data_IF_473843544422
#
_entry.id   IF_473843544422
#
_cell.length_a   1.000
_cell.length_b   1.000
_cell.length_c   1.000
_cell.angle_alpha   90.00
_cell.angle_beta   90.00
_cell.angle_gamma   90.00
#
_symmetry.space_group_name_H-M   'P 1'
#
loop_
_entity.id
_entity.type
_entity.pdbx_description
1 polymer ?
#
# COMPACT_ATOMS: atom_id res chain seq x y z
N UNK A 1 -15.38 -4.79 -17.46
CA UNK A 1 -15.31 -3.69 -16.13
C UNK A 1 -16.59 -3.99 -14.98
N UNK A 2 -16.58 -4.28 -14.19
CA UNK A 2 -17.58 -3.88 -13.02
C UNK A 2 -17.65 -2.93 -12.07
N UNK A 3 -18.46 -1.72 -12.13
CA UNK A 3 -18.67 -0.37 -11.56
C UNK A 3 -19.85 -0.09 -11.51
N UNK A 4 -19.61 1.14 -10.78
CA UNK A 4 -20.17 2.04 -10.24
C UNK A 4 -19.83 3.23 -9.65
N UNK A 5 -20.57 4.27 -11.02
CA UNK A 5 -19.51 5.64 -11.24
C UNK A 5 -20.90 6.70 -11.64
N UNK A 6 -20.41 7.91 -10.83
CA UNK A 6 -21.22 9.23 -11.04
C UNK A 6 -20.32 9.89 -11.83
N UNK A 7 -21.06 10.80 -13.04
CA UNK A 7 -20.41 11.87 -14.05
C UNK A 7 -20.90 13.17 -13.47
N UNK A 8 -21.18 13.35 -12.06
CA UNK A 8 -22.08 14.44 -12.17
C UNK A 8 -22.45 14.12 -10.40
N UNK A 9 -23.14 15.79 -9.67
CA UNK A 9 -23.03 15.40 -8.12
C UNK A 9 -23.70 14.45 -7.31
N UNK A 10 -23.93 13.26 -8.08
CA UNK A 10 -24.48 12.27 -7.22
C UNK A 10 -23.38 11.29 -6.69
N UNK A 11 -24.05 10.45 -5.63
CA UNK A 11 -23.15 9.81 -5.13
C UNK A 11 -22.91 8.37 -5.83
N UNK A 12 -21.66 7.98 -6.04
CA UNK A 12 -22.07 6.08 -6.70
C UNK A 12 -22.28 4.96 -5.75
N UNK A 13 -23.14 3.90 -6.28
CA UNK A 13 -23.70 2.79 -5.38
C UNK A 13 -22.35 1.94 -5.29
N UNK A 14 -22.43 1.63 -4.19
CA UNK A 14 -21.89 0.13 -3.72
C UNK A 14 -21.70 -0.64 -4.69
N UNK A 15 -20.12 -1.63 -5.14
CA UNK A 15 -19.95 -2.71 -5.94
C UNK A 15 -19.48 -3.92 -4.45
N UNK A 16 -20.38 -5.08 -4.91
CA UNK A 16 -20.55 -5.68 -4.28
C UNK A 16 -20.28 -7.24 -5.03
N UNK A 17 -19.40 -8.17 -4.95
CA UNK A 17 -18.63 -9.38 -5.62
C UNK A 17 -18.63 -10.37 -4.47
N UNK A 18 -19.30 -11.80 -4.69
CA UNK A 18 -19.49 -12.75 -4.17
C UNK A 18 -18.64 -14.00 -5.11
N UNK A 19 -17.82 -14.31 -5.03
CA UNK A 19 -16.94 -15.70 -5.81
C UNK A 19 -16.37 -16.76 -4.80
N UNK A 20 -16.69 -18.02 -5.71
CA UNK A 20 -15.84 -18.98 -5.15
C UNK A 20 -14.00 -19.14 -5.49
N UNK A 21 -13.59 -18.32 -6.59
CA UNK A 21 -12.63 -17.54 -7.50
C UNK A 21 -13.14 -16.44 -8.35
N UNK A 22 -12.03 -15.79 -8.10
CA UNK A 22 -11.76 -14.46 -8.88
C UNK A 22 -10.75 -14.13 -9.63
N UNK A 23 -10.92 -14.11 -10.94
CA UNK A 23 -9.40 -13.21 -11.69
C UNK A 23 -9.84 -11.98 -12.25
N UNK A 24 -9.24 -11.06 -12.32
CA UNK A 24 -8.98 -9.71 -12.71
C UNK A 24 -7.65 -9.44 -13.46
N UNK A 25 -8.04 -10.07 -14.75
CA UNK A 25 -6.57 -9.91 -15.70
C UNK A 25 -6.42 -8.38 -16.77
N UNK A 26 -6.18 -7.52 -16.37
CA UNK A 26 -6.34 -6.43 -17.51
C UNK A 26 -7.77 -5.61 -16.92
N UNK A 27 -8.57 -5.88 -15.96
CA UNK A 27 -10.11 -5.80 -16.16
C UNK A 27 -9.65 -5.04 -14.50
N UNK A 28 -11.32 -4.46 -14.28
CA UNK A 28 -11.55 -3.27 -13.33
C UNK A 28 -13.04 -3.88 -12.48
N UNK A 29 -12.61 -3.24 -11.25
CA UNK A 29 -14.07 -3.33 -10.31
C UNK A 29 -13.83 -1.95 -9.51
N UNK A 30 -14.59 -1.14 -10.45
CA UNK A 30 -14.27 0.37 -9.96
C UNK A 30 -15.76 1.16 -8.74
N UNK A 31 -15.77 2.07 -7.89
CA UNK A 31 -16.39 2.64 -7.58
C UNK A 31 -15.96 4.16 -7.55
N UNK A 32 -16.64 4.58 -8.59
CA UNK A 32 -15.79 6.00 -8.55
C UNK A 32 -16.70 7.50 -8.87
N UNK A 33 -16.20 8.58 -8.89
CA UNK A 33 -17.69 9.94 -8.72
C UNK A 33 -16.90 11.09 -8.98
N UNK A 34 -17.42 11.61 -10.07
CA UNK A 34 -16.70 12.67 -11.00
C UNK A 34 -15.84 12.71 -11.84
N UNK A 35 -15.43 11.24 -12.78
CA UNK A 35 -14.88 10.95 -13.40
C UNK A 35 -15.34 12.03 -15.19
N UNK A 36 -14.61 12.93 -15.29
CA UNK A 36 -14.84 14.20 -16.15
C UNK A 36 -15.49 14.63 -15.74
N UNK A 37 -15.56 15.51 -14.61
CA UNK A 37 -16.72 16.48 -13.92
C UNK A 37 -16.13 17.64 -12.58
N UNK A 38 -14.95 18.36 -12.53
CA UNK A 38 -14.77 19.16 -11.80
C UNK A 38 -15.28 19.71 -10.51
N UNK A 39 -16.53 19.73 -10.74
CA UNK A 39 -17.59 20.17 -9.79
C UNK A 39 -18.68 19.10 -9.46
N UNK A 40 -17.86 18.08 -9.41
CA UNK A 40 -18.60 16.78 -8.86
C UNK A 40 -18.07 16.80 -7.17
N UNK A 41 -19.62 16.81 -6.50
CA UNK A 41 -19.23 16.37 -5.47
C UNK A 41 -19.50 15.18 -4.47
N UNK A 42 -19.97 14.38 -5.18
CA UNK A 42 -20.62 13.08 -4.63
C UNK A 42 -19.40 12.09 -4.22
N UNK A 43 -19.65 11.22 -3.19
CA UNK A 43 -18.72 9.97 -2.48
C UNK A 43 -19.13 8.83 -3.44
N UNK A 44 -17.66 8.22 -3.40
CA UNK A 44 -17.42 6.70 -4.23
C UNK A 44 -18.41 5.94 -3.03
N UNK A 45 -19.11 5.03 -3.72
CA UNK A 45 -20.02 4.18 -2.44
C UNK A 45 -18.21 3.37 -1.82
N UNK A 46 -18.95 1.83 -1.08
CA UNK A 46 -17.98 1.05 -0.92
C UNK A 46 -17.80 0.09 -1.97
N UNK A 47 -16.09 -0.73 -1.96
CA UNK A 47 -16.04 -2.10 -2.70
C UNK A 47 -16.09 -3.23 -1.92
N UNK A 48 -16.98 -4.45 -2.13
CA UNK A 48 -16.74 -5.15 -0.83
C UNK A 48 -16.39 -6.64 -1.53
N UNK A 49 -15.55 -6.84 -1.25
CA UNK A 49 -15.57 -8.30 -2.09
C UNK A 49 -14.93 -9.95 -1.23
N UNK A 50 -15.85 -10.88 -1.81
CA UNK A 50 -15.66 -12.32 -0.68
C UNK A 50 -15.54 -13.08 -2.11
N UNK A 51 -14.39 -13.59 -1.92
CA UNK A 51 -13.67 -14.73 -2.83
C UNK A 51 -13.25 -15.95 -1.80
N UNK A 52 -14.46 -17.05 -1.49
CA UNK A 52 -13.95 -18.27 -0.82
C UNK A 52 -12.70 -18.78 -1.02
N UNK A 53 -11.92 -18.88 -2.33
CA UNK A 53 -10.63 -19.21 -3.01
C UNK A 53 -9.76 -18.62 -3.74
N UNK A 54 -9.43 -18.21 -4.47
CA UNK A 54 -8.15 -17.78 -5.03
C UNK A 54 -8.89 -16.03 -5.42
N UNK A 55 -8.36 -15.17 -5.13
CA UNK A 55 -8.36 -13.88 -5.46
C UNK A 55 -6.89 -13.44 -6.33
N UNK A 56 -7.23 -13.31 -7.69
CA UNK A 56 -6.15 -13.06 -8.75
C UNK A 56 -6.07 -11.44 -9.41
N UNK A 57 -5.13 -10.62 -9.22
CA UNK A 57 -5.19 -9.32 -10.08
C UNK A 57 -3.73 -9.81 -11.08
N UNK A 58 -4.32 -9.45 -11.69
CA UNK A 58 -3.02 -9.78 -13.03
C UNK A 58 -3.02 -8.98 -14.14
N UNK A 59 -1.68 -8.43 -14.96
CA UNK A 59 -1.54 -7.28 -16.30
C UNK A 59 -2.41 -6.45 -16.21
N UNK A 60 -2.28 -5.14 -15.33
CA UNK A 60 -3.38 -3.87 -15.28
C UNK A 60 -4.53 -4.51 -14.91
N UNK A 61 -4.83 -5.41 -14.05
CA UNK A 61 -5.67 -5.35 -13.41
C UNK A 61 -6.10 -4.61 -12.20
N UNK A 62 -7.13 -4.33 -11.76
CA UNK A 62 -7.44 -3.23 -10.98
C UNK A 62 -8.85 -3.33 -9.90
N UNK A 63 -8.66 -3.09 -8.53
CA UNK A 63 -9.67 -2.69 -7.93
C UNK A 63 -9.60 -0.98 -7.47
N UNK A 64 -10.64 -0.58 -7.80
CA UNK A 64 -10.29 1.18 -7.50
C UNK A 64 -11.64 1.79 -6.92
N UNK A 65 -11.66 2.25 -5.69
CA UNK A 65 -12.36 3.48 -5.02
C UNK A 65 -11.68 4.32 -5.58
N UNK A 66 -12.30 5.41 -5.31
CA UNK A 66 -12.08 6.96 -5.58
C UNK A 66 -12.82 7.96 -6.16
N UNK A 67 -12.47 9.26 -6.08
CA UNK A 67 -13.06 10.48 -6.15
C UNK A 67 -12.15 11.29 -7.60
N UNK A 68 -12.96 12.29 -8.44
CA UNK A 68 -12.03 12.91 -8.93
C UNK A 68 -12.60 14.35 -9.09
N UNK A 69 -13.35 14.77 -7.67
CA UNK A 69 -13.73 16.11 -7.63
C UNK A 69 -13.59 16.11 -6.01
N UNK A 70 -14.79 16.40 -5.34
CA UNK A 70 -14.73 17.22 -4.00
C UNK A 70 -15.26 15.97 -2.77
N UNK A 71 -15.79 14.90 -3.60
CA UNK A 71 -16.54 13.83 -2.79
C UNK A 71 -15.47 13.10 -2.23
N UNK A 72 -15.91 12.98 -1.20
CA UNK A 72 -14.59 11.30 -0.21
C UNK A 72 -14.50 9.87 -0.83
N UNK A 73 -13.58 9.36 -1.41
CA UNK A 73 -13.20 8.11 -1.83
C UNK A 73 -13.85 7.18 -0.31
N UNK A 74 -14.75 5.77 -0.74
CA UNK A 74 -15.57 4.94 -0.08
C UNK A 74 -14.41 3.79 0.83
N UNK A 75 -14.67 3.17 1.15
CA UNK A 75 -13.96 1.86 1.47
C UNK A 75 -13.95 0.41 -0.01
N UNK A 76 -12.80 0.12 0.41
CA UNK A 76 -12.05 -1.49 -0.26
C UNK A 76 -12.43 -1.95 1.07
N UNK A 77 -13.25 -2.90 1.01
CA UNK A 77 -12.97 -3.93 1.79
C UNK A 77 -12.87 -5.70 1.03
N UNK A 78 -11.75 -6.60 1.20
CA UNK A 78 -11.80 -7.88 0.58
C UNK A 78 -11.69 -8.75 1.82
N UNK A 79 -12.72 -9.73 1.96
CA UNK A 79 -11.73 -11.13 2.45
C UNK A 79 -12.11 -12.40 1.30
N UNK A 80 -10.54 -12.80 1.30
CA UNK A 80 -10.09 -13.60 0.31
C UNK A 80 -9.22 -15.15 0.81
N UNK A 81 -10.24 -16.14 0.02
CA UNK A 81 -9.01 -17.69 0.36
C UNK A 81 -7.36 -17.08 0.49
N UNK A 82 -7.14 -17.07 -0.22
CA UNK A 82 -5.78 -16.25 -0.86
C UNK A 82 -5.38 -15.29 -2.35
N UNK A 83 -4.69 -14.07 -1.97
CA UNK A 83 -4.62 -13.37 -2.80
C UNK A 83 -3.02 -12.99 -3.15
N UNK A 84 -3.44 -13.27 -4.96
CA UNK A 84 -1.87 -12.74 -5.92
C UNK A 84 -2.45 -11.10 -6.50
N UNK A 85 -0.99 -10.43 -6.31
CA UNK A 85 -1.67 -9.58 -7.26
C UNK A 85 -0.14 -9.53 -7.74
N UNK A 86 -0.22 -9.28 -9.37
CA UNK A 86 0.93 -9.80 -10.16
C UNK A 86 0.82 -8.49 -10.71
N UNK A 87 1.88 -7.28 -10.97
CA UNK A 87 2.08 -6.42 -11.81
C UNK A 87 2.31 -7.13 -13.24
N UNK A 88 3.49 -8.13 -13.11
CA UNK A 88 4.17 -8.33 -14.69
C UNK A 88 4.40 -7.25 -15.17
N UNK A 89 5.22 -6.69 -14.42
CA UNK A 89 5.96 -4.89 -14.76
C UNK A 89 5.01 -4.00 -15.25
N UNK A 90 3.37 -4.04 -15.09
CA UNK A 90 2.50 -2.94 -15.14
C UNK A 90 1.93 -2.63 -13.58
N UNK A 91 2.77 -1.22 -13.16
CA UNK A 91 2.43 -0.52 -12.34
C UNK A 91 1.03 -0.06 -11.53
N UNK A 92 0.12 0.12 -12.55
CA UNK A 92 -0.99 0.02 -12.11
C UNK A 92 -1.96 -1.03 -11.69
N UNK A 93 -0.86 -2.45 -11.35
CA UNK A 93 -1.88 -3.34 -11.11
C UNK A 93 -2.16 -3.29 -9.71
N UNK A 94 -3.20 -3.97 -9.37
CA UNK A 94 -3.97 -4.60 -7.82
C UNK A 94 -4.90 -3.74 -7.14
N UNK A 95 -4.91 -2.96 -6.20
CA UNK A 95 -5.69 -2.72 -4.97
C UNK A 95 -5.22 -0.78 -5.01
N UNK A 96 -6.55 0.16 -5.70
CA UNK A 96 -5.83 1.58 -5.27
C UNK A 96 -7.49 2.20 -4.93
N UNK A 97 -7.17 2.72 -3.71
CA UNK A 97 -8.08 3.83 -2.70
C UNK A 97 -7.95 5.26 -2.65
N UNK A 98 -8.47 5.97 -2.95
CA UNK A 98 -8.27 7.80 -3.22
C UNK A 98 -8.41 8.70 -4.10
N UNK A 99 -8.19 9.89 -3.82
CA UNK A 99 -8.57 11.14 -4.93
C UNK A 99 -7.80 10.90 -6.04
N UNK A 100 -8.39 11.43 -7.03
CA UNK A 100 -7.64 11.49 -8.47
C UNK A 100 -7.69 12.78 -8.62
N UNK A 101 -6.36 13.44 -9.01
CA UNK A 101 -6.47 14.88 -9.68
C UNK A 101 -7.20 16.17 -9.45
N UNK A 102 -7.53 17.26 -8.83
CA UNK A 102 -8.05 18.12 -8.80
C UNK A 102 -9.18 17.62 -7.62
N UNK A 103 -9.95 16.26 -7.48
CA UNK A 103 -9.88 15.94 -5.74
C UNK A 103 -9.46 16.61 -4.37
N UNK A 104 -10.60 16.78 -3.87
CA UNK A 104 -10.40 17.39 -2.46
C UNK A 104 -10.65 16.46 -1.40
N UNK A 105 -11.41 15.33 -1.74
CA UNK A 105 -12.13 13.75 -0.93
C UNK A 105 -10.84 13.93 0.04
N UNK A 106 -11.86 13.01 1.08
CA UNK A 106 -10.43 12.03 1.93
C UNK A 106 -10.28 10.78 1.27
N UNK A 107 -9.37 10.45 1.38
CA UNK A 107 -9.33 8.65 1.52
C UNK A 107 -9.87 7.82 2.77
N UNK A 108 -10.25 6.83 2.69
CA UNK A 108 -10.92 6.21 3.94
C UNK A 108 -9.97 4.91 3.96
N UNK A 109 -9.99 3.41 4.14
CA UNK A 109 -10.18 2.13 4.49
C UNK A 109 -9.84 1.47 3.20
N UNK A 110 -8.82 1.14 3.13
CA UNK A 110 -8.40 -0.60 2.25
C UNK A 110 -8.19 -1.22 3.24
N UNK A 111 -8.95 -2.05 4.08
CA UNK A 111 -9.13 -3.71 4.75
C UNK A 111 -9.13 -5.17 3.90
N UNK A 112 -7.99 -5.35 4.24
CA UNK A 112 -8.12 -7.10 3.23
C UNK A 112 -7.70 -7.77 4.47
N UNK A 113 -8.22 -9.10 4.75
CA UNK A 113 -8.24 -9.97 5.28
C UNK A 113 -8.16 -11.61 4.31
N UNK A 114 -7.15 -11.70 4.33
CA UNK A 114 -6.69 -13.06 3.26
C UNK A 114 -6.33 -14.58 4.53
N UNK A 115 -6.98 -15.54 4.74
CA UNK A 115 -7.22 -16.93 5.43
C UNK A 115 -5.85 -17.38 4.86
N UNK A 116 -5.04 -17.17 3.84
CA UNK A 116 -3.95 -17.85 3.32
C UNK A 116 -2.77 -17.24 3.06
N UNK A 117 -2.43 -17.20 1.60
CA UNK A 117 -0.81 -16.48 1.08
C UNK A 117 -1.27 -15.27 0.50
N UNK A 118 -0.86 -13.85 0.76
CA UNK A 118 -1.05 -13.33 0.02
C UNK A 118 0.46 -13.03 -0.34
N UNK A 119 0.45 -12.67 -2.39
CA UNK A 119 1.73 -12.51 -2.69
C UNK A 119 1.14 -11.57 -3.54
N UNK A 120 2.56 -10.64 -3.57
CA UNK A 120 1.83 -8.86 -4.33
C UNK A 120 3.40 -9.43 -4.90
N UNK A 121 3.38 -8.93 -6.46
CA UNK A 121 5.03 -9.27 -7.16
C UNK A 121 4.87 -8.38 -8.42
N UNK A 122 6.10 -8.52 -8.51
CA UNK A 122 6.43 -8.08 -10.08
C UNK A 122 5.62 -6.50 -10.77
N UNK A 123 5.85 -5.47 -9.62
CA UNK A 123 5.03 -4.26 -9.52
C UNK A 123 3.31 -4.41 -9.44
N UNK A 124 3.07 -5.51 -8.83
CA UNK A 124 1.83 -5.34 -8.14
C UNK A 124 1.96 -4.44 -6.85
N UNK A 125 0.74 -3.87 -6.47
CA UNK A 125 0.51 -2.76 -5.57
C UNK A 125 -0.48 -2.56 -4.64
N UNK A 126 -0.52 -1.95 -3.62
CA UNK A 126 -1.81 -2.08 -3.06
C UNK A 126 -1.54 -0.68 -2.35
N UNK A 127 -2.45 0.32 -2.70
CA UNK A 127 -2.29 1.92 -2.22
C UNK A 127 -3.01 2.70 -1.89
N UNK A 128 -3.40 3.18 -0.83
CA UNK A 128 -4.20 4.08 -0.51
C UNK A 128 -3.84 5.75 -0.85
N UNK A 129 -4.28 6.45 -1.47
CA UNK A 129 -3.35 7.79 -1.57
C UNK A 129 -3.94 8.95 -1.12
N UNK A 130 -3.30 10.04 -0.84
CA UNK A 130 -3.82 11.49 -0.82
C UNK A 130 -3.62 12.55 -1.38
N UNK A 131 -4.58 13.64 -2.11
CA UNK A 131 -4.10 14.80 -2.73
C UNK A 131 -4.31 15.98 -2.13
N UNK A 132 -3.55 17.00 -2.42
CA UNK A 132 -3.56 18.32 -2.30
C UNK A 132 -3.82 18.08 -0.34
N UNK A 133 -4.50 18.67 0.04
CA UNK A 133 -4.56 19.09 1.90
C UNK A 133 -5.17 17.80 2.74
N UNK A 134 -5.34 16.58 1.92
CA UNK A 134 -6.61 15.91 2.76
C UNK A 134 -5.26 14.36 2.84
N UNK A 135 -5.11 13.98 4.38
CA UNK A 135 -4.67 12.66 4.81
C UNK A 135 -4.60 11.29 3.85
N UNK A 136 -3.55 10.35 3.40
CA UNK A 136 -3.67 9.25 2.89
C UNK A 136 -5.06 8.41 4.21
N UNK A 137 -5.35 7.73 3.47
CA UNK A 137 -6.48 7.38 3.93
C UNK A 137 -5.48 5.87 4.60
N UNK A 138 -6.37 4.85 5.49
CA UNK A 138 -5.75 3.48 6.16
C UNK A 138 -5.54 2.47 5.16
N UNK A 139 -4.80 2.00 5.34
CA UNK A 139 -4.18 0.57 4.83
C UNK A 139 -4.20 -0.71 6.33
N UNK A 140 -5.04 -1.81 6.16
CA UNK A 140 -5.33 -2.84 7.39
C UNK A 140 -5.06 -3.74 6.31
N UNK A 141 -4.29 -4.91 6.60
CA UNK A 141 -3.69 -6.00 6.24
C UNK A 141 -4.02 -7.60 6.81
N UNK A 142 -4.64 -8.52 6.73
CA UNK A 142 -4.34 -9.75 7.90
C UNK A 142 -4.54 -10.56 6.86
N UNK A 143 -3.33 -11.59 7.39
CA UNK A 143 -2.93 -12.66 6.47
C UNK A 143 -2.32 -13.69 6.99
N UNK A 144 -2.21 -15.02 6.37
CA UNK A 144 -1.39 -16.29 7.06
C UNK A 144 0.42 -15.89 6.95
N UNK A 145 0.17 -15.39 5.67
CA UNK A 145 1.80 -15.42 5.26
C UNK A 145 1.65 -13.99 3.81
N UNK A 146 2.89 -13.42 3.65
CA UNK A 146 2.72 -12.56 3.32
C UNK A 146 4.17 -12.36 2.17
N UNK A 147 4.36 -12.29 1.10
CA UNK A 147 5.61 -12.54 0.06
C UNK A 147 4.82 -10.91 -0.63
N UNK A 148 5.93 -10.14 -0.54
CA UNK A 148 6.07 -8.68 -1.35
C UNK A 148 7.60 -8.89 -2.16
N UNK A 149 7.51 -9.08 -3.23
CA UNK A 149 8.72 -9.63 -4.16
C UNK A 149 8.57 -8.33 -5.54
N UNK A 150 9.35 -7.49 -5.09
CA UNK A 150 9.57 -6.88 -6.37
C UNK A 150 10.35 -7.69 -7.55
N UNK A 151 10.93 -8.34 -7.37
CA UNK A 151 12.15 -9.31 -8.87
C UNK A 151 12.80 -7.88 -9.66
N UNK A 152 12.86 -6.92 -8.93
CA UNK A 152 13.91 -5.95 -9.65
C UNK A 152 13.12 -4.60 -9.73
N UNK A 153 11.65 -4.13 -9.37
CA UNK A 153 10.62 -3.62 -9.90
C UNK A 153 9.92 -2.98 -8.48
N UNK A 154 9.74 -1.66 -8.07
CA UNK A 154 8.91 -1.39 -6.85
C UNK A 154 7.35 -2.29 -6.68
N UNK A 155 7.63 -2.90 -5.84
CA UNK A 155 6.31 -3.60 -5.20
C UNK A 155 5.88 -3.32 -4.28
N UNK A 156 4.48 -2.11 -4.01
CA UNK A 156 4.53 -1.66 -2.90
C UNK A 156 2.82 -2.17 -2.23
N UNK A 157 3.07 -2.14 -0.77
CA UNK A 157 1.82 -1.69 -0.17
C UNK A 157 1.95 -0.02 0.42
N UNK A 158 1.50 0.75 0.06
CA UNK A 158 1.99 1.82 0.28
C UNK A 158 0.74 3.05 0.45
N UNK A 159 0.51 3.99 1.89
CA UNK A 159 -0.58 4.47 2.36
C UNK A 159 0.35 5.88 2.03
N UNK A 160 0.10 6.77 1.10
CA UNK A 160 1.23 7.99 0.67
C UNK A 160 0.62 9.29 -0.08
N UNK A 161 0.94 10.46 0.73
CA UNK A 161 0.49 11.72 0.03
C UNK A 161 1.75 12.22 -1.14
N UNK A 162 1.46 12.51 -2.33
CA UNK A 162 1.44 12.70 -3.82
C UNK A 162 2.37 13.96 -3.28
N UNK A 163 2.99 13.95 -4.15
CA UNK A 163 4.14 15.34 -4.80
C UNK A 163 3.17 16.86 -4.65
N UNK A 164 3.80 17.80 -4.20
CA UNK A 164 3.19 19.00 -3.83
C UNK A 164 1.83 19.09 -2.86
N UNK A 165 1.50 17.69 -2.25
CA UNK A 165 0.46 17.86 -1.04
C UNK A 165 0.68 18.21 -0.01
N UNK A 166 -0.03 19.03 1.01
CA UNK A 166 0.27 18.88 2.24
C UNK A 166 -0.26 18.38 3.30
N UNK A 167 -1.16 17.14 3.10
CA UNK A 167 -1.40 15.98 4.18
C UNK A 167 -0.92 14.79 4.29
N UNK A 168 -0.90 14.61 5.12
CA UNK A 168 0.05 13.07 5.47
C UNK A 168 -0.09 12.09 5.40
N UNK A 169 0.98 11.11 4.97
CA UNK A 169 0.35 9.43 4.95
C UNK A 169 -0.29 9.00 5.86
N UNK A 170 -0.67 7.86 5.76
CA UNK A 170 -1.62 7.18 6.49
C UNK A 170 -0.97 6.03 7.39
N UNK A 171 -1.96 5.97 7.92
CA UNK A 171 -1.82 3.93 9.05
C UNK A 171 -1.31 3.17 8.35
N UNK A 172 -0.77 2.51 8.27
CA UNK A 172 -0.39 0.75 7.34
C UNK A 172 -0.25 0.09 8.63
N UNK A 173 -0.87 -0.95 8.77
CA UNK A 173 -1.23 -2.28 9.49
C UNK A 173 -1.23 -3.62 9.14
N UNK A 174 -0.30 -3.88 9.02
CA UNK A 174 0.37 -4.99 8.76
C UNK A 174 0.81 -6.46 9.59
N UNK A 175 -0.14 -7.38 9.78
CA UNK A 175 -0.74 -8.52 10.68
C UNK A 175 -0.26 -9.91 9.72
N UNK A 176 0.65 -10.69 10.33
CA UNK A 176 0.73 -11.68 9.47
C UNK A 176 1.00 -12.68 10.52
N UNK A 177 0.20 -13.93 10.30
CA UNK A 177 0.42 -14.77 11.62
C UNK A 177 1.43 -15.88 11.60
N UNK A 178 2.30 -15.87 10.57
CA UNK A 178 3.29 -16.67 10.04
C UNK A 178 4.79 -15.75 9.76
N UNK A 179 4.70 -15.92 8.48
CA UNK A 179 6.18 -15.55 7.63
C UNK A 179 5.90 -14.13 6.87
N UNK A 180 6.46 -13.44 7.12
CA UNK A 180 6.30 -12.07 6.20
C UNK A 180 7.83 -12.28 5.17
N UNK A 181 7.89 -11.84 3.96
CA UNK A 181 9.02 -11.86 3.16
C UNK A 181 8.98 -11.10 2.38
N UNK A 182 10.11 -10.02 2.18
CA UNK A 182 10.07 -8.65 1.72
C UNK A 182 11.18 -8.68 0.55
N UNK A 183 11.30 -8.69 -0.76
CA UNK A 183 12.38 -9.39 -1.32
C UNK A 183 12.75 -8.30 -2.22
N UNK A 184 14.01 -8.33 -2.91
CA UNK A 184 14.02 -7.44 -4.06
C UNK A 184 13.38 -6.28 -5.07
N UNK A 185 13.17 -5.35 -3.71
CA UNK A 185 12.49 -4.36 -3.94
C UNK A 185 11.09 -3.88 -3.99
N UNK A 186 10.68 -5.38 -3.13
CA UNK A 186 9.37 -5.14 -2.14
C UNK A 186 9.36 -4.01 -0.50
N UNK A 187 8.63 -3.23 -0.97
CA UNK A 187 8.09 -2.24 0.36
C UNK A 187 6.85 -1.82 1.02
N UNK A 188 6.84 -1.94 2.10
CA UNK A 188 5.67 -0.89 2.80
C UNK A 188 6.39 -0.13 3.24
N UNK A 189 5.20 1.47 2.74
CA UNK A 189 5.55 2.31 2.39
C UNK A 189 4.47 3.48 3.15
N UNK A 190 4.63 4.06 4.06
CA UNK A 190 3.76 5.19 4.66
C UNK A 190 4.72 6.56 4.57
N UNK A 191 4.66 6.86 3.17
CA UNK A 191 5.23 7.82 2.76
C UNK A 191 4.62 9.20 1.83
N UNK A 192 5.18 10.70 2.42
CA UNK A 192 4.53 11.88 2.01
C UNK A 192 5.59 12.34 1.28
N UNK A 193 5.42 12.83 -0.10
CA UNK A 193 6.33 13.24 -1.39
C UNK A 193 6.16 14.62 -1.22
N UNK A 194 4.86 15.32 -0.33
CA UNK A 194 4.78 16.93 0.11
C UNK A 194 5.45 17.10 2.01
N UNK A 195 4.78 18.36 1.52
CA UNK A 195 5.03 18.59 3.48
C UNK A 195 4.15 18.35 4.22
N UNK A 196 3.43 16.84 4.10
CA UNK A 196 3.09 16.67 5.35
C UNK A 196 3.81 15.48 5.60
N UNK A 197 3.20 15.05 6.99
CA UNK A 197 4.27 13.61 7.63
C UNK A 197 4.13 12.60 7.15
N UNK A 198 5.01 11.75 7.57
CA UNK A 198 4.92 10.37 7.41
C UNK A 198 4.22 9.74 8.08
N UNK A 199 3.32 9.20 8.13
CA UNK A 199 2.55 7.77 8.67
C UNK A 199 2.62 6.79 9.14
N UNK A 200 1.86 6.57 10.38
CA UNK A 200 2.74 5.08 11.51
C UNK A 200 2.85 3.70 10.42
N UNK A 201 3.78 2.94 10.84
CA UNK A 201 3.59 1.80 10.54
C UNK A 201 3.94 1.00 11.29
N UNK A 202 3.06 -0.30 11.09
CA UNK A 202 2.75 -1.43 12.10
C UNK A 202 2.91 -2.83 11.72
N UNK A 203 4.03 -3.29 11.82
CA UNK A 203 4.05 -5.07 11.34
C UNK A 203 4.50 -5.94 12.72
N UNK A 204 3.23 -7.08 12.41
CA UNK A 204 3.30 -7.81 13.15
C UNK A 204 3.47 -9.72 12.37
N UNK A 205 4.45 -10.11 12.55
CA UNK A 205 4.94 -11.49 12.52
C UNK A 205 4.89 -12.39 13.14
N UNK A 206 5.17 -13.78 13.11
CA UNK A 206 5.94 -14.46 13.55
C UNK A 206 7.72 -14.69 13.03
N UNK A 207 7.92 -14.48 11.59
CA UNK A 207 9.05 -14.34 11.22
C UNK A 207 9.08 -13.08 9.97
N UNK A 208 9.91 -12.18 10.23
CA UNK A 208 10.27 -11.73 9.33
C UNK A 208 11.35 -11.42 8.91
N UNK A 209 11.49 -11.34 6.83
CA UNK A 209 12.70 -11.34 6.47
C UNK A 209 12.42 -9.99 5.40
N UNK A 210 13.93 -9.16 5.71
CA UNK A 210 13.94 -8.10 4.54
C UNK A 210 15.16 -8.26 3.64
N UNK A 211 15.01 -8.74 2.77
CA UNK A 211 16.15 -9.04 2.01
C UNK A 211 16.04 -8.42 0.36
N UNK A 212 17.77 -7.75 0.58
CA UNK A 212 17.16 -6.99 -0.92
C UNK A 212 18.11 -8.01 -1.96
N UNK A 213 18.40 -8.98 -1.68
CA UNK A 213 18.86 -9.74 -2.76
C UNK A 213 19.98 -8.95 -3.75
N UNK A 214 20.63 -8.08 -3.55
CA UNK A 214 21.49 -7.51 -4.19
C UNK A 214 20.78 -6.24 -5.30
N UNK A 215 19.45 -6.09 -4.91
CA UNK A 215 18.44 -5.01 -5.51
C UNK A 215 19.48 -4.04 -5.29
N UNK A 216 19.60 -2.89 -6.00
CA UNK A 216 20.19 -1.74 -5.65
C UNK A 216 20.00 -0.51 -6.61
N UNK A 217 18.92 -0.75 -7.37
CA UNK A 217 17.94 0.29 -8.04
C UNK A 217 17.62 1.03 -7.27
N UNK A 218 17.16 0.77 -5.90
CA UNK A 218 15.92 1.03 -5.39
C UNK A 218 15.96 0.71 -3.84
N UNK A 219 14.96 0.65 -2.61
CA UNK A 219 14.70 0.60 -1.55
C UNK A 219 13.86 -1.04 -1.54
N UNK A 220 14.44 -1.62 -0.65
CA UNK A 220 13.84 -2.72 0.02
C UNK A 220 13.61 -2.94 1.47
N UNK A 221 12.36 -2.92 1.60
CA UNK A 221 11.97 -2.94 2.98
C UNK A 221 10.87 -2.08 3.70
N UNK A 222 10.80 -1.68 4.76
CA UNK A 222 9.42 -1.00 5.34
C UNK A 222 10.07 0.34 5.82
N UNK A 223 9.14 1.24 5.43
CA UNK A 223 9.52 3.23 5.75
C UNK A 223 8.24 3.69 5.64
N UNK A 224 8.14 4.66 6.58
CA UNK A 224 7.78 5.63 7.18
C UNK A 224 8.31 6.94 6.87
N UNK A 225 8.22 8.21 6.06
CA UNK A 225 9.11 9.30 5.79
C UNK A 225 8.21 10.31 5.28
N UNK A 226 8.83 11.28 5.67
CA UNK A 226 8.71 12.78 4.11
C UNK A 226 9.88 13.29 3.30
N UNK A 227 9.57 13.49 2.71
CA UNK A 227 10.21 13.99 0.91
C UNK A 227 10.97 15.41 1.37
N UNK A 228 9.76 16.01 1.41
CA UNK A 228 9.82 17.96 1.36
C UNK A 228 9.14 18.71 2.41
N UNK A 229 9.24 18.33 3.90
CA UNK A 229 9.60 19.20 5.03
C UNK A 229 8.31 19.16 6.02
N UNK A 230 8.09 17.71 6.45
CA UNK A 230 7.53 17.13 7.48
C UNK A 230 7.93 16.21 8.08
N UNK A 231 7.72 15.77 9.20
CA UNK A 231 8.17 14.93 10.05
C UNK A 231 8.04 13.43 9.47
N UNK A 232 8.96 12.49 9.80
CA UNK A 232 8.77 11.23 9.40
C UNK A 232 7.89 10.73 10.67
N UNK A 233 7.01 9.49 9.62
CA UNK A 233 6.20 9.11 11.27
C UNK A 233 6.89 7.87 11.92
N UNK A 234 6.33 7.17 12.65
CA UNK A 234 6.69 6.24 13.72
C UNK A 234 6.50 4.72 12.94
N UNK A 235 7.61 3.39 13.04
CA UNK A 235 8.04 2.50 12.75
C UNK A 235 7.69 1.29 13.79
N UNK A 236 6.93 0.76 13.85
CA UNK A 236 6.73 -0.43 15.16
C UNK A 236 6.57 -1.56 14.36
N UNK A 237 7.87 -2.47 14.55
CA UNK A 237 7.81 -3.75 13.98
C UNK A 237 7.78 -5.01 15.13
N UNK A 238 6.97 -6.16 15.52
CA UNK A 238 6.78 -7.02 16.14
C UNK A 238 6.85 -8.67 15.57
N UNK A 239 8.10 -8.81 15.82
CA UNK A 239 8.46 -10.09 15.68
C UNK A 239 8.58 -11.28 16.46
N UNK A 240 7.64 -11.97 16.52
CA UNK A 240 7.71 -13.29 17.59
C UNK A 240 8.56 -14.34 17.91
N UNK A 241 9.11 -14.77 16.54
CA UNK A 241 10.05 -15.42 15.97
C UNK A 241 11.88 -14.62 15.94
N UNK A 242 11.96 -15.11 14.29
CA UNK A 242 13.20 -14.13 13.99
C UNK A 242 12.70 -13.26 12.88
N UNK A 243 12.89 -11.74 13.20
CA UNK A 243 13.69 -10.82 12.47
C UNK A 243 14.87 -10.84 11.85
N UNK A 244 14.89 -10.85 10.61
CA UNK A 244 16.33 -11.08 9.58
C UNK A 244 16.09 -10.04 8.80
N UNK A 245 17.47 -9.16 8.56
CA UNK A 245 17.62 -7.71 8.12
C UNK A 245 18.55 -7.92 7.13
N UNK A 246 18.88 -8.69 5.62
CA UNK A 246 19.90 -9.27 4.81
C UNK A 246 20.05 -8.19 3.31
N UNK A 247 21.61 -8.71 2.93
CA UNK A 247 21.85 -7.77 1.84
C UNK A 247 21.57 -6.76 1.55
N UNK A 248 21.15 -5.98 2.55
CA UNK A 248 20.58 -4.57 2.50
C UNK A 248 19.28 -4.16 2.90
N UNK A 249 18.39 -4.92 3.26
CA UNK A 249 17.17 -5.10 3.57
C UNK A 249 17.22 -3.70 4.56
N UNK A 250 16.19 -2.77 4.34
CA UNK A 250 15.89 -1.54 5.49
C UNK A 250 14.72 -1.66 6.54
N UNK A 251 15.26 -0.96 7.53
CA UNK A 251 13.52 -0.40 8.09
C UNK A 251 14.18 1.04 8.70
N UNK A 252 13.37 2.33 7.81
CA UNK A 252 13.77 3.43 7.49
C UNK A 252 12.98 4.68 8.15
N UNK A 253 13.05 5.41 8.78
CA UNK A 253 12.18 6.72 9.58
C UNK A 253 12.10 8.22 9.22
N UNK A 254 12.77 8.10 8.13
CA UNK A 254 13.89 9.43 7.41
C UNK A 254 12.97 10.88 6.75
N UNK A 255 13.62 11.74 7.77
CA UNK A 255 12.88 12.99 6.81
C UNK A 255 14.06 13.60 5.63
N UNK A 256 13.89 13.92 4.74
CA UNK A 256 15.16 14.21 3.14
C UNK A 256 14.70 15.60 3.36
N UNK A 257 14.09 16.42 3.95
CA UNK A 257 14.06 18.19 4.26
C UNK A 257 14.17 18.50 5.65
N UNK A 258 13.94 19.79 5.78
CA UNK A 258 13.40 20.05 7.17
C UNK A 258 12.58 19.28 7.74
N UNK A 259 13.11 18.10 8.79
CA UNK A 259 12.09 17.67 9.62
C UNK A 259 12.92 16.41 10.76
N UNK A 260 12.01 16.31 11.56
CA UNK A 260 12.58 14.98 12.18
C UNK A 260 12.32 13.90 11.97
N UNK A 261 13.65 13.23 12.05
CA UNK A 261 13.64 11.57 11.67
C UNK A 261 12.26 10.75 12.95
N UNK A 262 11.67 9.72 12.21
CA UNK A 262 10.87 9.14 13.19
C UNK A 262 11.05 8.30 13.98
N UNK A 263 10.92 7.73 14.99
CA UNK A 263 10.85 6.57 15.96
C UNK A 263 10.66 5.47 15.03
N UNK A 264 11.93 4.55 15.65
CA UNK A 264 11.28 2.97 15.35
C UNK A 264 11.69 1.68 15.92
N UNK A 265 10.92 1.49 16.55
CA UNK A 265 10.32 0.40 17.82
C UNK A 265 10.45 -0.96 17.03
N UNK A 266 11.64 -1.71 17.43
CA UNK A 266 11.47 -3.44 17.42
C UNK A 266 11.50 -4.09 18.19
N UNK A 267 10.29 -4.87 18.37
CA UNK A 267 10.26 -6.41 19.42
C UNK A 267 10.68 -7.12 18.60
N UNK A 268 11.59 -7.98 18.88
CA UNK A 268 11.98 -9.24 18.33
C UNK A 268 12.60 -10.21 19.46
N UNK A 269 12.23 -11.79 19.29
CA UNK A 269 12.54 -12.71 19.87
C UNK A 269 14.27 -12.88 19.30
N UNK A 270 14.76 -13.02 18.57
CA UNK A 270 15.94 -12.93 17.59
C UNK A 270 15.67 -12.10 16.71
N UNK A 271 16.84 -11.31 16.37
CA UNK A 271 17.21 -10.35 15.83
C UNK A 271 18.26 -10.45 14.75
N UNK A 272 18.41 -10.83 13.53
CA UNK A 272 19.72 -10.71 12.36
C UNK A 272 19.88 -9.72 11.84
N UNK A 273 21.08 -9.01 11.58
CA UNK A 273 21.06 -7.95 10.99
C UNK A 273 22.62 -8.08 9.89
N UNK A 274 22.99 -8.05 8.68
CA UNK A 274 23.42 -8.83 7.92
C UNK A 274 23.72 -7.69 6.72
N UNK A 275 24.80 -7.05 6.50
CA UNK A 275 24.94 -6.12 5.38
C UNK A 275 26.13 -6.64 4.08
N UNK A 276 26.72 -8.11 4.76
CA UNK A 276 27.50 -8.74 3.65
C UNK A 276 27.92 -8.22 2.33
N UNK A 277 26.32 -8.17 1.71
CA UNK A 277 26.07 -8.32 0.15
C UNK A 277 25.45 -6.83 -0.34
N UNK A 278 25.40 -5.99 0.15
CA UNK A 278 24.93 -4.79 -0.29
C UNK A 278 26.54 -3.72 -0.31
N UNK A 279 26.19 -3.48 -1.74
CA UNK A 279 27.18 -2.50 -2.36
C UNK A 279 26.12 -0.76 -2.43
N UNK A 280 25.91 -0.56 -1.92
CA UNK A 280 25.54 1.47 -2.07
C UNK A 280 26.34 1.99 -2.09
N UNK A 281 26.45 2.67 -3.36
CA UNK A 281 27.21 3.64 -3.93
C UNK A 281 25.32 4.80 -4.02
N UNK A 282 25.55 5.58 -2.64
CA UNK A 282 24.36 6.55 -2.27
C UNK A 282 25.26 7.64 -2.67
N UNK A 283 25.31 8.29 -3.87
CA UNK A 283 25.29 10.06 -3.59
C UNK A 283 24.62 10.99 -2.94
N UNK A 284 24.99 11.39 -2.47
CA UNK A 284 24.21 11.98 -1.43
C UNK A 284 22.89 12.90 -1.86
#
# INVERSE_FOLDING_TARGET
ILGSETKAKGQAGNVTVHAGALTINGGYITSQSGYDAPTATGNAGAISIVVTGAMQILNGGLVLDGTFAGGNAGEIIINAGSLLIDGNGNPVTGISAGPYYGSTGNSNLVDITVHGLTQITRSGNIVNQALATKDAGKISLNTKNLVIDGQGSNTTIASRAVPNSSGAAGEITVTVTQDIQILQGGQILSTTEGTGNGGVVKVTAQNLTIDSQGYTQGFTGISSGSKSGGTAGNIEITATGLLQLINGGQIQGSAYAQGDAGTITVTANNLFIDNQNFSSTNVT
#
